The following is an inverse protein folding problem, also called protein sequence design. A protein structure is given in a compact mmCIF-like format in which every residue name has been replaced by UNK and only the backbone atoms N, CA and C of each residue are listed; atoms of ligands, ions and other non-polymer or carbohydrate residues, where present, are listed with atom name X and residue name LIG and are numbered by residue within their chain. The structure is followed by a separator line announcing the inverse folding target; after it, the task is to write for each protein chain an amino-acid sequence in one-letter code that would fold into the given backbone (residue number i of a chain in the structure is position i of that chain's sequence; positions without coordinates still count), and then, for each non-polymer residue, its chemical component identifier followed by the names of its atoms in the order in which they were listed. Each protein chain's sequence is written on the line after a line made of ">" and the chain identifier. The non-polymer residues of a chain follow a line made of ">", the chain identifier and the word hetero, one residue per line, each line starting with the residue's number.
data_IF_807142101996
#
_entry.id   IF_807142101996
#
_cell.length_a   1.000
_cell.length_b   1.000
_cell.length_c   1.000
_cell.angle_alpha   90.00
_cell.angle_beta   90.00
_cell.angle_gamma   90.00
#
_symmetry.space_group_name_H-M   'P 1'
#
loop_
_entity.id
_entity.type
_entity.pdbx_description
1 polymer ?
#
# COMPACT_ATOMS: atom_id res chain seq x y z
N UNK A 1 12.49 -24.92 15.19
CA UNK A 1 13.24 -23.42 14.16
C UNK A 1 12.85 -22.30 15.58
N UNK A 2 11.84 -21.36 15.95
CA UNK A 2 12.44 -20.60 16.81
C UNK A 2 13.46 -20.98 18.55
N UNK A 3 13.52 -22.16 18.03
CA UNK A 3 15.33 -22.83 19.02
C UNK A 3 16.67 -22.59 18.58
N UNK A 4 16.54 -22.86 17.08
CA UNK A 4 17.76 -22.45 16.78
C UNK A 4 18.23 -21.20 16.70
N UNK A 5 17.19 -20.29 16.10
CA UNK A 5 17.44 -18.45 16.02
C UNK A 5 18.03 -18.24 17.67
N UNK A 6 17.12 -18.46 18.81
CA UNK A 6 17.78 -17.91 19.87
C UNK A 6 19.15 -19.16 20.35
N UNK A 7 19.51 -19.94 19.88
CA UNK A 7 20.40 -20.73 20.50
C UNK A 7 21.47 -19.99 19.36
N UNK A 8 21.53 -19.72 18.03
CA UNK A 8 22.50 -18.72 17.86
C UNK A 8 22.84 -17.63 17.88
N UNK A 9 21.61 -16.44 19.12
CA UNK A 9 22.13 -15.28 19.76
C UNK A 9 22.75 -15.54 20.78
N UNK A 10 22.49 -17.06 21.60
CA UNK A 10 23.68 -17.57 22.74
C UNK A 10 24.69 -17.36 22.02
N UNK A 11 24.96 -18.24 21.37
CA UNK A 11 27.30 -17.69 20.43
C UNK A 11 27.33 -16.90 20.18
N UNK A 12 26.39 -15.72 20.30
CA UNK A 12 26.91 -13.92 19.34
C UNK A 12 26.63 -13.89 18.18
N UNK A 13 26.67 -14.61 17.42
CA UNK A 13 26.17 -14.48 16.14
C UNK A 13 25.59 -13.79 15.24
N UNK A 14 24.22 -13.60 16.25
CA UNK A 14 23.08 -12.87 15.83
C UNK A 14 23.10 -11.74 16.54
N UNK A 15 22.31 -10.24 15.55
CA UNK A 15 21.83 -8.93 16.77
C UNK A 15 20.76 -9.23 16.90
N UNK A 16 20.14 -8.39 18.22
CA UNK A 16 18.67 -8.66 18.10
C UNK A 16 17.54 -8.45 17.03
N UNK A 17 18.06 -6.92 16.42
CA UNK A 17 17.41 -6.74 15.79
C UNK A 17 17.12 -7.93 14.27
N UNK A 18 18.61 -8.35 14.15
CA UNK A 18 18.92 -9.92 12.79
C UNK A 18 17.46 -10.67 13.27
N UNK A 19 17.39 -10.94 14.84
CA UNK A 19 16.55 -11.35 15.08
C UNK A 19 15.02 -11.53 15.19
N UNK A 20 14.84 -10.12 15.25
CA UNK A 20 13.31 -9.74 15.16
C UNK A 20 12.59 -10.04 13.57
N UNK A 21 13.32 -9.59 12.62
CA UNK A 21 13.53 -9.64 11.43
C UNK A 21 13.22 -10.98 10.77
N UNK A 22 13.61 -11.98 11.47
CA UNK A 22 13.88 -13.85 11.07
C UNK A 22 12.60 -14.01 11.37
N UNK A 23 11.85 -13.48 12.97
CA UNK A 23 10.74 -14.03 13.47
C UNK A 23 9.98 -13.67 12.99
N UNK A 24 9.69 -12.26 12.48
CA UNK A 24 8.66 -11.88 11.24
C UNK A 24 8.50 -12.31 10.29
N UNK A 25 9.71 -12.63 9.19
CA UNK A 25 9.65 -13.61 8.31
C UNK A 25 8.94 -14.84 8.28
N UNK A 26 8.86 -15.42 9.20
CA UNK A 26 8.47 -16.97 9.89
C UNK A 26 6.76 -16.91 9.70
N UNK A 27 6.30 -15.41 11.00
CA UNK A 27 5.35 -15.49 10.76
C UNK A 27 4.39 -14.85 9.66
N UNK A 28 5.21 -14.61 8.43
CA UNK A 28 3.97 -13.99 7.04
C UNK A 28 3.27 -15.40 6.64
N UNK A 29 3.31 -16.29 6.76
CA UNK A 29 2.77 -17.77 6.45
C UNK A 29 1.50 -17.36 7.34
N UNK A 30 1.47 -17.40 8.13
CA UNK A 30 -0.05 -17.18 9.54
C UNK A 30 -0.51 -15.74 9.29
N UNK A 31 0.14 -14.52 8.97
CA UNK A 31 0.13 -13.07 8.94
C UNK A 31 -1.57 -13.09 7.82
N UNK A 32 -2.45 -12.08 7.88
CA UNK A 32 -2.97 -11.72 6.50
C UNK A 32 -2.93 -10.63 6.42
N UNK A 33 -3.33 -10.18 5.23
CA UNK A 33 -3.12 -8.80 4.28
C UNK A 33 -4.11 -7.63 5.10
N UNK A 34 -5.01 -8.20 5.28
CA UNK A 34 -5.73 -7.30 6.56
C UNK A 34 -4.99 -6.67 8.10
N UNK A 35 -4.15 -6.98 8.38
CA UNK A 35 -3.42 -6.75 9.13
C UNK A 35 -2.25 -6.13 8.94
N UNK A 36 -1.80 -5.66 7.86
CA UNK A 36 -0.80 -5.28 7.04
C UNK A 36 -1.56 -3.71 6.29
N UNK A 37 -2.44 -4.01 5.99
CA UNK A 37 -2.80 -3.22 4.58
C UNK A 37 -3.30 -1.43 5.30
N UNK A 38 -3.11 -0.22 4.12
CA UNK A 38 -3.82 0.53 4.44
C UNK A 38 -5.34 0.73 4.17
N UNK A 39 -5.94 0.68 5.33
CA UNK A 39 -7.52 0.55 5.24
C UNK A 39 -7.98 2.01 4.33
N UNK A 40 -9.55 1.25 3.84
CA UNK A 40 -9.85 2.13 2.89
C UNK A 40 -10.56 4.02 3.56
N UNK A 41 -10.64 4.05 4.70
CA UNK A 41 -11.30 5.29 5.30
C UNK A 41 -9.94 6.31 4.97
N UNK A 42 -8.78 5.55 4.85
CA UNK A 42 -7.47 6.45 4.77
C UNK A 42 -7.00 6.47 3.05
N UNK A 43 -7.44 5.57 2.56
CA UNK A 43 -6.97 5.89 1.29
C UNK A 43 -7.20 7.25 0.72
N UNK A 44 -6.26 7.46 -0.06
CA UNK A 44 -6.50 8.62 -0.98
C UNK A 44 -6.62 8.12 -2.71
N UNK A 45 -7.40 8.56 -3.02
CA UNK A 45 -7.72 7.95 -4.58
C UNK A 45 -8.41 9.14 -5.70
N UNK A 46 -8.40 8.69 -7.17
CA UNK A 46 -8.63 9.77 -7.90
C UNK A 46 -9.66 9.65 -8.56
N UNK A 47 -10.91 10.45 -9.24
CA UNK A 47 -11.98 9.58 -10.20
C UNK A 47 -11.41 9.58 -11.60
N UNK A 48 -11.45 8.62 -12.34
CA UNK A 48 -11.23 8.18 -13.93
C UNK A 48 -11.53 9.56 -14.34
N UNK A 49 -12.82 10.28 -14.28
CA UNK A 49 -13.41 11.37 -15.18
C UNK A 49 -12.73 13.09 -14.63
N UNK A 50 -11.86 12.76 -13.44
CA UNK A 50 -11.34 13.94 -13.29
C UNK A 50 -9.49 14.12 -14.81
N UNK A 51 -10.06 15.35 -15.00
CA UNK A 51 -8.75 15.48 -16.18
C UNK A 51 -7.61 16.08 -15.13
N UNK A 52 -6.28 15.77 -16.01
CA UNK A 52 -5.26 15.76 -15.29
C UNK A 52 -4.73 17.04 -14.71
N UNK A 53 -5.08 18.32 -14.74
CA UNK A 53 -5.25 19.76 -14.12
C UNK A 53 -6.33 19.68 -13.15
N UNK A 54 -7.42 19.20 -13.11
CA UNK A 54 -8.18 18.88 -11.83
C UNK A 54 -7.36 18.19 -10.86
N UNK A 55 -7.37 16.85 -11.12
CA UNK A 55 -6.20 15.77 -10.52
C UNK A 55 -5.11 16.24 -9.65
N UNK A 56 -3.80 17.34 -10.61
CA UNK A 56 -2.84 17.78 -10.34
C UNK A 56 -3.58 18.51 -8.80
N UNK A 57 -4.52 19.02 -8.92
CA UNK A 57 -4.89 20.43 -7.92
C UNK A 57 -5.76 19.38 -6.61
N UNK A 58 -6.00 17.91 -6.68
CA UNK A 58 -6.70 17.17 -5.88
C UNK A 58 -6.22 16.86 -4.78
N UNK A 59 -4.93 17.50 -4.05
CA UNK A 59 -3.94 17.12 -2.99
C UNK A 59 -3.33 18.49 -2.99
N UNK A 60 -3.14 18.56 -1.96
CA UNK A 60 -2.30 20.06 -1.62
C UNK A 60 -0.89 19.92 -1.55
N UNK A 61 -0.57 18.21 -0.63
CA UNK A 61 0.78 17.71 -0.95
C UNK A 61 0.34 16.25 -1.60
N UNK A 62 1.26 16.06 -2.42
CA UNK A 62 1.26 14.78 -2.72
C UNK A 62 2.51 13.48 -2.39
N UNK A 63 2.12 13.31 -1.66
CA UNK A 63 2.89 12.00 -0.39
C UNK A 63 3.37 10.63 -0.78
N UNK A 64 2.40 10.23 -1.83
CA UNK A 64 2.26 8.99 -2.98
C UNK A 64 2.66 9.13 -4.26
N UNK A 65 3.35 7.87 -4.81
CA UNK A 65 3.62 7.41 -6.03
C UNK A 65 3.11 7.30 -6.57
N UNK A 66 1.61 6.39 -6.26
CA UNK A 66 0.72 5.93 -6.56
C UNK A 66 -0.69 6.13 -6.03
N UNK A 67 -1.80 6.18 -7.19
CA UNK A 67 -3.32 6.44 -5.86
C UNK A 67 -3.87 5.72 -7.37
N UNK A 68 -4.95 5.03 -6.34
CA UNK A 68 -6.10 4.14 -6.77
C UNK A 68 -7.02 5.08 -7.99
N UNK A 69 -7.39 4.65 -9.01
CA UNK A 69 -8.47 5.27 -9.36
C UNK A 69 -9.73 4.34 -9.72
N UNK A 70 -10.54 5.50 -9.19
CA UNK A 70 -11.96 4.67 -8.99
C UNK A 70 -13.01 5.37 -10.29
N UNK A 71 -14.03 4.56 -10.27
CA UNK A 71 -15.38 5.04 -11.37
C UNK A 71 -16.23 5.77 -10.52
N UNK A 72 -17.27 4.45 -10.34
CA UNK A 72 -18.96 5.45 -9.62
C UNK A 72 -18.80 6.30 -8.19
N UNK A 73 -17.56 5.08 -7.06
CA UNK A 73 -17.42 5.68 -6.31
C UNK A 73 -16.22 5.10 -5.70
N UNK A 74 -15.68 5.56 -4.67
CA UNK A 74 -14.60 4.72 -4.05
C UNK A 74 -13.97 3.79 -3.89
N UNK A 75 -15.17 2.53 -3.77
CA UNK A 75 -15.23 1.49 -3.23
C UNK A 75 -14.78 0.76 -5.29
N UNK A 76 -15.37 0.94 -6.30
CA UNK A 76 -15.23 0.93 -6.94
C UNK A 76 -13.85 1.42 -7.85
N UNK A 77 -12.56 0.79 -7.39
CA UNK A 77 -11.34 1.31 -8.23
C UNK A 77 -11.49 0.05 -9.40
N UNK A 78 -11.13 0.65 -10.73
CA UNK A 78 -10.63 0.57 -11.43
C UNK A 78 -9.57 0.21 -12.26
N UNK A 79 -8.44 1.17 -11.49
CA UNK A 79 -6.78 0.98 -12.21
C UNK A 79 -6.09 2.22 -11.23
N UNK A 80 -4.92 2.17 -11.50
CA UNK A 80 -3.92 3.05 -10.76
C UNK A 80 -3.52 3.64 -11.43
N UNK A 81 -3.38 5.14 -11.21
CA UNK A 81 -1.96 6.24 -11.61
C UNK A 81 -0.79 6.63 -11.22
N UNK A 82 0.02 7.11 -11.48
CA UNK A 82 1.23 7.13 -11.61
C UNK A 82 1.50 8.62 -10.98
N UNK A 83 2.06 8.88 -9.87
CA UNK A 83 2.12 10.90 -9.96
C UNK A 83 2.85 11.39 -10.78
N UNK A 84 3.92 10.48 -11.07
CA UNK A 84 4.88 10.81 -11.99
C UNK A 84 4.27 10.91 -14.02
N UNK A 85 3.68 10.33 -13.91
CA UNK A 85 2.60 10.38 -15.05
C UNK A 85 1.74 11.19 -15.33
N UNK A 86 0.97 11.83 -14.41
CA UNK A 86 -0.03 13.04 -14.27
C UNK A 86 0.87 14.22 -14.21
N UNK A 87 1.74 14.02 -13.55
CA UNK A 87 2.79 15.60 -13.54
C UNK A 87 3.32 15.79 -15.03
N UNK A 88 3.94 14.37 -15.86
CA UNK A 88 4.00 14.34 -17.11
C UNK A 88 3.14 15.30 -18.29
N UNK A 89 2.37 14.46 -18.23
CA UNK A 89 1.03 14.78 -19.33
C UNK A 89 0.83 16.67 -18.86
N UNK A 90 0.82 16.78 -17.29
CA UNK A 90 0.82 18.34 -16.94
C UNK A 90 1.44 18.83 -17.78
N UNK A 91 2.79 18.88 -17.51
CA UNK A 91 3.95 19.37 -18.31
C UNK A 91 3.68 19.58 -19.95
N UNK A 92 3.40 18.42 -20.41
CA UNK A 92 3.19 18.46 -21.52
C UNK A 92 1.93 19.37 -22.05
N UNK A 93 1.20 19.88 -21.41
CA UNK A 93 -0.02 20.57 -21.76
C UNK A 93 -1.10 19.84 -22.27
N UNK A 94 -1.22 18.59 -22.05
CA UNK A 94 -2.27 17.92 -22.13
C UNK A 94 -3.42 17.64 -20.93
N UNK A 95 -3.70 18.95 -20.65
CA UNK A 95 -4.62 19.22 -19.32
C UNK A 95 -6.08 18.78 -19.19
N UNK A 96 -6.26 18.54 -20.71
CA UNK A 96 -7.78 18.02 -20.62
C UNK A 96 -8.19 16.01 -20.80
N UNK A 97 -6.99 15.84 -20.55
CA UNK A 97 -6.79 14.64 -21.13
C UNK A 97 -7.37 13.52 -19.62
N UNK A 98 -8.57 12.83 -19.82
CA UNK A 98 -8.95 12.24 -18.34
C UNK A 98 -7.73 10.94 -17.55
N UNK A 99 -7.78 11.01 -16.08
CA UNK A 99 -7.20 10.04 -15.25
C UNK A 99 -7.54 8.45 -15.90
N UNK A 100 -8.29 8.13 -15.89
CA UNK A 100 -8.80 7.29 -16.87
C UNK A 100 -8.18 6.65 -17.86
N UNK A 101 -7.61 7.73 -18.47
CA UNK A 101 -6.77 7.61 -20.12
C UNK A 101 -5.33 7.52 -20.03
N UNK A 102 -5.17 7.61 -18.50
CA UNK A 102 -3.22 7.38 -18.10
C UNK A 102 -3.21 6.56 -16.85
N UNK A 103 -4.00 6.30 -16.00
CA UNK A 103 -4.27 5.12 -15.66
C UNK A 103 -3.51 3.65 -16.21
N UNK A 104 -3.22 2.55 -15.13
CA UNK A 104 -2.38 1.26 -15.90
C UNK A 104 -3.75 0.45 -14.77
N UNK A 105 -3.79 -1.30 -15.64
CA UNK A 105 -4.51 -2.02 -14.54
C UNK A 105 -3.86 -2.01 -13.01
N UNK A 106 -4.70 -2.45 -12.22
CA UNK A 106 -4.37 -2.75 -10.77
C UNK A 106 -4.52 -4.15 -10.21
N UNK A 107 -3.74 -4.57 -9.71
CA UNK A 107 -3.49 -6.13 -8.79
C UNK A 107 -4.88 -6.10 -7.98
N UNK A 108 -5.16 -7.01 -7.53
CA UNK A 108 -6.52 -6.91 -6.70
C UNK A 108 -6.26 -8.48 -5.86
N UNK A 109 -6.36 -8.15 -4.53
CA UNK A 109 -5.80 -9.64 -3.34
C UNK A 109 -7.23 -9.39 -2.56
N UNK A 110 -7.62 -10.58 -1.78
CA UNK A 110 -8.55 -10.66 -0.81
C UNK A 110 -7.89 -10.35 0.26
N UNK A 111 -8.33 -9.62 1.28
CA UNK A 111 -8.11 -9.09 2.76
C UNK A 111 -7.65 -10.75 3.90
N UNK A 112 -8.45 -11.64 3.38
CA UNK A 112 -7.74 -12.88 3.86
C UNK A 112 -6.71 -13.68 3.25
N UNK A 113 -5.68 -13.23 1.92
CA UNK A 113 -4.86 -13.50 1.46
C UNK A 113 -3.82 -13.58 2.84
N UNK A 114 -2.71 -14.47 2.62
CA UNK A 114 -1.32 -14.50 3.31
C UNK A 114 -0.48 -13.56 2.69
N UNK A 115 0.24 -12.96 3.64
CA UNK A 115 1.09 -11.88 3.80
C UNK A 115 2.40 -12.39 2.63
N UNK A 116 2.82 -13.62 3.01
CA UNK A 116 4.05 -14.59 2.30
C UNK A 116 3.17 -14.61 0.94
N UNK A 117 1.84 -15.13 0.03
CA UNK A 117 1.80 -15.55 -1.24
C UNK A 117 1.69 -14.26 -1.55
N UNK A 118 1.35 -12.94 -1.06
CA UNK A 118 0.67 -11.44 -1.55
C UNK A 118 2.75 -10.64 -2.25
N UNK A 119 3.76 -11.65 -1.08
CA UNK A 119 5.05 -10.84 -0.87
C UNK A 119 5.34 -11.34 -2.76
N UNK A 120 4.92 -12.79 -2.97
CA UNK A 120 5.42 -13.32 -4.25
C UNK A 120 4.94 -12.75 -5.36
N UNK A 121 3.44 -12.64 -5.33
CA UNK A 121 3.13 -11.58 -6.25
C UNK A 121 3.44 -10.41 -6.83
N UNK A 122 3.87 -9.37 -5.29
CA UNK A 122 4.70 -8.41 -5.55
C UNK A 122 6.11 -8.90 -6.31
N UNK A 123 6.92 -9.74 -5.82
CA UNK A 123 8.03 -10.03 -6.70
C UNK A 123 7.62 -10.64 -7.91
N UNK A 124 6.94 -11.41 -8.59
CA UNK A 124 6.40 -11.73 -9.54
C UNK A 124 5.77 -10.91 -10.61
N UNK A 125 5.52 -9.47 -10.12
CA UNK A 125 4.76 -8.01 -10.91
C UNK A 125 5.58 -7.30 -10.84
N UNK A 126 5.41 -6.63 -11.67
CA UNK A 126 6.40 -5.21 -11.67
C UNK A 126 5.46 -3.87 -11.06
N UNK A 127 4.48 -4.56 -10.34
CA UNK A 127 3.69 -3.30 -9.31
C UNK A 127 3.52 -3.12 -7.84
N UNK A 128 3.52 -2.27 -7.36
CA UNK A 128 3.99 -1.76 -6.19
C UNK A 128 2.60 -1.50 -5.56
N UNK A 129 1.25 -1.55 -5.62
CA UNK A 129 0.40 -1.67 -5.08
C UNK A 129 -0.96 -2.43 -5.31
N UNK A 130 -1.40 -2.77 -4.45
CA UNK A 130 -2.49 -3.94 -5.01
C UNK A 130 -3.50 -3.15 -4.10
N UNK A 131 -4.95 -3.85 -4.97
CA UNK A 131 -6.14 -3.38 -3.94
C UNK A 131 -6.70 -4.44 -3.64
N UNK A 132 -7.19 -4.25 -2.06
CA UNK A 132 -7.52 -4.99 -1.61
C UNK A 132 -8.88 -5.25 -1.26
N UNK A 133 -9.89 -6.26 -1.44
CA UNK A 133 -10.68 -6.71 -1.46
C UNK A 133 -11.64 -7.30 -0.49
N UNK A 134 -12.73 -6.70 0.22
CA UNK A 134 -13.78 -7.36 1.13
C UNK A 134 -14.41 -8.81 0.19
N UNK A 135 -14.95 -9.38 1.17
CA UNK A 135 -15.71 -10.87 0.75
C UNK A 135 -16.98 -10.57 -0.07
N UNK A 136 -17.20 -8.97 -0.08
CA UNK A 136 -18.14 -8.78 -1.02
C UNK A 136 -18.04 -8.21 -2.51
N UNK A 137 -16.10 -8.20 -2.39
CA UNK A 137 -16.10 -7.47 -3.50
C UNK A 137 -15.81 -6.25 -3.50
N UNK A 138 -15.93 -5.20 -2.39
CA UNK A 138 -15.38 -3.72 -2.08
C UNK A 138 -14.41 -3.49 -1.96
N UNK A 139 -13.78 -2.47 -1.74
CA UNK A 139 -12.34 -1.93 -1.81
C UNK A 139 -12.44 -1.93 0.60
N UNK A 140 -11.89 -2.76 0.68
CA UNK A 140 -10.90 -3.37 2.27
C UNK A 140 -10.38 -1.88 2.44
N UNK A 141 -9.07 -2.13 1.58
CA UNK A 141 -7.88 -1.15 1.55
C UNK A 141 -6.56 -1.14 0.67
N UNK A 142 -5.32 -1.06 0.40
CA UNK A 142 -4.63 -1.13 -0.56
C UNK A 142 -3.61 -1.62 0.22
N UNK A 143 -2.16 -2.21 -0.62
CA UNK A 143 -1.41 -3.35 0.18
C UNK A 143 0.04 -2.69 -0.77
N UNK A 144 1.09 -2.17 -0.50
CA UNK A 144 2.14 -2.18 -1.24
C UNK A 144 3.46 -3.21 -0.75
N UNK A 145 4.23 -3.35 -1.33
CA UNK A 145 5.14 -3.80 -0.94
C UNK A 145 6.39 -3.48 0.16
N UNK A 146 6.19 -1.64 0.02
CA UNK A 146 6.74 -1.23 1.46
C UNK A 146 6.50 -1.54 3.01
N UNK A 147 4.73 -2.11 2.87
CA UNK A 147 4.10 -2.33 3.86
C UNK A 147 4.53 -3.63 4.51
N UNK A 148 4.84 -4.26 3.22
CA UNK A 148 5.37 -6.07 3.67
C UNK A 148 6.69 -6.32 4.30
N UNK A 149 7.79 -5.10 3.69
CA UNK A 149 9.06 -5.03 4.58
C UNK A 149 9.03 -4.45 5.26
N UNK A 150 7.88 -3.38 5.89
CA UNK A 150 7.31 -2.56 7.57
C UNK A 150 7.39 -3.45 8.46
N UNK A 151 6.73 -4.29 8.11
CA UNK A 151 6.05 -5.82 8.81
C UNK A 151 7.11 -6.91 9.00
N UNK A 152 7.51 -7.06 8.20
CA UNK A 152 9.12 -7.91 8.22
C UNK A 152 10.36 -7.14 9.16
N UNK A 153 10.28 -5.73 8.88
CA UNK A 153 11.40 -4.88 9.85
C UNK A 153 10.68 -4.71 11.46
N UNK A 154 9.33 -5.13 11.36
CA UNK A 154 8.84 -4.73 12.68
C UNK A 154 8.77 -3.30 12.88
N UNK A 155 8.61 -1.94 11.74
CA UNK A 155 8.85 -0.34 11.95
C UNK A 155 8.54 0.23 10.68
N UNK A 156 7.93 1.13 10.73
CA UNK A 156 7.61 1.96 9.66
C UNK A 156 8.81 2.73 8.93
N UNK A 157 8.97 2.50 7.11
CA UNK A 157 9.69 2.72 6.62
C UNK A 157 8.97 4.41 6.25
N UNK A 158 9.77 5.42 7.18
CA UNK A 158 9.50 6.66 6.66
C UNK A 158 10.38 7.69 5.61
N UNK A 159 9.57 7.84 4.71
CA UNK A 159 9.87 9.17 3.74
C UNK A 159 9.88 10.69 3.98
N UNK A 160 10.68 11.31 3.26
CA UNK A 160 10.53 12.74 3.38
C UNK A 160 9.39 13.41 3.69
N UNK A 161 8.07 13.15 2.59
CA UNK A 161 7.06 13.30 2.23
C UNK A 161 5.79 12.89 3.62
N UNK A 162 6.42 12.29 4.23
CA UNK A 162 5.23 11.56 5.15
C UNK A 162 4.71 12.53 6.12
N UNK A 163 3.87 12.45 6.11
CA UNK A 163 2.79 13.44 7.07
C UNK A 163 2.58 12.64 8.41
N UNK A 164 1.85 11.21 8.05
CA UNK A 164 1.69 10.21 8.99
C UNK A 164 2.36 9.03 8.83
N UNK A 165 2.88 8.73 10.10
CA UNK A 165 3.64 7.77 10.22
C UNK A 165 3.57 6.19 10.28
N UNK A 166 2.13 6.32 11.23
CA UNK A 166 1.57 4.78 11.03
C UNK A 166 -0.26 4.89 10.32
N UNK A 167 -0.19 4.88 9.53
CA UNK A 167 -1.88 4.79 8.70
C UNK A 167 -3.12 4.11 9.24
N UNK A 168 -2.17 2.81 9.61
CA UNK A 168 -3.54 1.73 10.65
C UNK A 168 -4.19 2.87 12.10
N UNK A 169 -3.11 2.93 12.96
CA UNK A 169 -3.13 3.80 13.44
C UNK A 169 -4.22 5.29 13.60
N UNK A 170 -3.63 5.82 12.50
CA UNK A 170 -4.45 7.09 12.22
C UNK A 170 -5.97 6.39 11.89
N UNK A 171 -6.30 5.33 10.79
CA UNK A 171 -7.53 5.11 10.92
C UNK A 171 -8.02 4.54 11.72
N UNK A 172 -7.53 3.94 13.03
CA UNK A 172 -8.37 3.60 13.98
C UNK A 172 -9.02 4.82 15.09
N UNK A 173 -8.01 6.06 15.11
CA UNK A 173 -8.47 7.06 15.55
C UNK A 173 -9.11 8.04 15.24
N UNK A 174 -9.31 8.15 13.29
CA UNK A 174 -10.85 8.80 12.66
C UNK A 174 -12.09 7.97 12.76
N UNK A 175 -11.58 6.49 13.03
CA UNK A 175 -13.53 5.84 13.29
C UNK A 175 -13.44 6.18 15.05
N UNK A 176 -13.02 6.49 16.20
CA UNK A 176 -12.78 6.56 17.55
C UNK A 176 -13.15 8.18 17.83
N UNK A 177 -13.34 8.72 16.64
CA UNK A 177 -13.61 10.49 16.59
C UNK A 177 -15.03 10.57 16.09
N UNK A 178 -16.37 10.88 17.21
CA UNK A 178 -17.73 11.01 17.01
C UNK A 178 -18.03 12.32 16.05
#
# INVERSE_FOLDING_TARGET
>A
MRILSSLSLRSGQIKPYQQKVIENILLLESRRIKEIMTPRTVVLSLNKGMTVEEASKAFEHWEHSRYPVYDKNKEDIVGVVLTKELFINLSRGMKDKRIGEIMRPVHFVVESARVSSVLFEFIGSRQKLFVVLDEYGGMSGVVTLEDILEDILGREIIDESDRIIDKQEFARQRVRRP
#
